data_IF_771824900723
#
_entry.id   IF_771824900723
#
_cell.length_a   1.000
_cell.length_b   1.000
_cell.length_c   1.000
_cell.angle_alpha   90.00
_cell.angle_beta   90.00
_cell.angle_gamma   90.00
#
_symmetry.space_group_name_H-M   'P 1'
#
loop_
_entity.id
_entity.type
_entity.pdbx_description
1 polymer ?
#
# COMPACT_ATOMS: atom_id res chain seq x y z
N UNK A 1 12.79 3.53 13.59
CA UNK A 1 13.32 4.70 14.77
C UNK A 1 13.58 4.81 16.26
N UNK A 2 11.77 4.60 16.54
CA UNK A 2 12.25 4.75 18.24
C UNK A 2 12.60 3.38 18.72
N UNK A 3 12.95 1.90 18.18
CA UNK A 3 13.42 1.13 19.00
C UNK A 3 14.69 1.80 18.74
N UNK A 4 15.47 2.75 18.16
CA UNK A 4 16.96 2.57 17.99
C UNK A 4 17.34 3.32 19.01
N UNK A 5 16.41 4.41 19.14
CA UNK A 5 16.34 5.85 20.24
C UNK A 5 16.38 5.27 21.93
N UNK A 6 15.58 4.04 22.29
CA UNK A 6 15.52 3.46 23.08
C UNK A 6 16.49 2.78 23.97
N UNK A 7 17.82 2.41 22.57
CA UNK A 7 18.65 2.03 23.17
C UNK A 7 19.83 2.66 23.49
N UNK A 8 19.56 4.15 23.46
CA UNK A 8 20.89 5.32 23.82
C UNK A 8 21.84 5.55 22.81
N UNK A 9 21.64 4.82 22.08
CA UNK A 9 22.72 5.01 20.99
C UNK A 9 22.66 5.69 20.17
N UNK A 10 21.30 6.10 19.64
CA UNK A 10 21.40 6.86 18.25
C UNK A 10 20.15 7.75 18.94
N UNK A 11 20.10 9.00 18.47
CA UNK A 11 19.15 9.59 18.38
C UNK A 11 18.00 10.38 17.22
N UNK A 12 16.77 9.64 17.37
CA UNK A 12 15.62 10.19 15.58
C UNK A 12 15.47 11.56 15.59
N UNK A 13 15.83 11.87 14.67
CA UNK A 13 15.21 12.98 13.69
C UNK A 13 13.79 12.32 13.79
N UNK A 14 13.03 13.02 14.17
CA UNK A 14 11.40 12.63 14.07
C UNK A 14 10.94 14.06 12.78
N UNK A 15 9.91 13.51 12.39
CA UNK A 15 9.56 14.05 10.89
C UNK A 15 10.19 13.78 9.71
N UNK A 16 11.22 12.77 9.84
CA UNK A 16 11.96 12.27 8.80
C UNK A 16 11.48 10.51 8.35
N UNK A 17 10.44 10.33 9.74
CA UNK A 17 10.18 8.53 8.60
C UNK A 17 9.34 8.36 8.38
N UNK A 18 9.47 7.24 7.13
CA UNK A 18 8.81 7.06 5.42
C UNK A 18 7.28 6.71 6.69
N UNK A 19 6.33 6.92 5.53
CA UNK A 19 4.84 6.73 6.42
C UNK A 19 4.96 5.26 6.06
N UNK A 20 4.39 4.19 7.32
CA UNK A 20 3.86 2.99 6.79
C UNK A 20 2.24 2.92 6.96
N UNK A 21 1.54 2.74 5.53
CA UNK A 21 0.12 2.69 5.44
C UNK A 21 -0.22 1.19 6.28
N UNK A 22 0.49 0.17 6.09
CA UNK A 22 0.01 -0.76 6.85
C UNK A 22 -0.13 -0.68 8.69
N UNK A 23 -1.24 -1.08 8.88
CA UNK A 23 -2.09 -0.25 10.14
C UNK A 23 -2.31 0.53 10.36
N UNK A 24 -1.59 1.99 9.94
CA UNK A 24 -1.60 3.30 10.09
C UNK A 24 -3.61 3.73 10.62
N UNK A 25 -3.68 4.45 11.47
CA UNK A 25 -5.17 4.63 12.06
C UNK A 25 -6.23 3.55 12.24
N UNK A 26 -5.57 2.69 12.07
CA UNK A 26 -6.54 1.10 12.41
C UNK A 26 -6.93 0.84 13.64
N UNK A 27 -6.70 1.91 14.59
CA UNK A 27 -7.33 1.49 15.72
C UNK A 27 -6.82 0.54 16.96
N UNK A 28 -7.14 0.47 18.06
CA UNK A 28 -6.72 -0.83 19.01
C UNK A 28 -7.12 -1.89 18.52
N UNK A 29 -8.28 -2.31 18.09
CA UNK A 29 -8.83 -3.49 17.49
C UNK A 29 -7.78 -4.23 16.33
N UNK A 30 -6.92 -3.95 16.03
CA UNK A 30 -6.12 -4.37 14.75
C UNK A 30 -5.19 -5.24 15.79
N UNK A 31 -4.09 -4.62 17.17
CA UNK A 31 -3.59 -5.12 18.04
C UNK A 31 -4.53 -6.24 19.11
N UNK A 32 -5.53 -6.39 19.29
CA UNK A 32 -6.43 -6.99 20.45
C UNK A 32 -7.38 -7.69 20.19
N UNK A 33 -8.20 -7.92 18.59
CA UNK A 33 -8.93 -8.41 18.22
C UNK A 33 -8.09 -9.42 16.61
N UNK A 34 -8.64 -10.74 16.36
CA UNK A 34 -8.26 -11.20 15.45
C UNK A 34 -8.42 -10.43 13.93
N UNK A 35 -7.44 -10.50 12.77
CA UNK A 35 -7.48 -10.06 12.24
C UNK A 35 -8.76 -10.28 10.96
N UNK A 36 -9.08 -11.56 11.06
CA UNK A 36 -10.57 -11.94 10.47
C UNK A 36 -11.20 -12.42 11.37
N UNK A 37 -12.78 -12.41 11.44
CA UNK A 37 -13.61 -13.04 12.56
C UNK A 37 -14.39 -13.50 11.38
N UNK A 38 -14.63 -15.26 12.04
CA UNK A 38 -16.09 -15.86 11.13
C UNK A 38 -15.79 -15.68 9.28
N UNK A 39 -14.46 -15.13 8.81
CA UNK A 39 -14.12 -15.64 7.27
C UNK A 39 -14.50 -13.95 6.77
N UNK A 40 -14.59 -12.63 8.01
CA UNK A 40 -14.44 -11.10 7.45
C UNK A 40 -13.49 -10.83 8.44
N UNK A 41 -12.71 -9.80 7.52
CA UNK A 41 -11.78 -8.64 8.07
C UNK A 41 -12.31 -7.50 8.29
N UNK A 42 -12.53 -6.81 9.24
CA UNK A 42 -12.08 -4.95 9.45
C UNK A 42 -11.65 -4.34 8.54
N UNK A 43 -10.45 -4.63 7.76
CA UNK A 43 -9.43 -4.37 7.68
C UNK A 43 -9.25 -4.85 6.00
N UNK A 44 -9.79 -5.03 4.88
CA UNK A 44 -9.89 -5.26 3.93
C UNK A 44 -8.67 -4.48 2.69
N UNK A 45 -7.93 -3.49 3.31
CA UNK A 45 -6.78 -2.91 2.54
C UNK A 45 -5.28 -3.59 3.06
N UNK A 46 -5.53 -4.60 4.18
CA UNK A 46 -4.45 -5.58 4.77
C UNK A 46 -4.75 -7.11 4.65
N UNK A 47 -6.06 -7.45 5.22
CA UNK A 47 -6.44 -8.68 4.86
C UNK A 47 -7.21 -9.15 3.60
N UNK A 48 -7.36 -10.07 3.65
CA UNK A 48 -8.15 -11.12 2.14
C UNK A 48 -8.62 -12.55 2.77
N UNK A 49 -9.80 -12.29 2.64
CA UNK A 49 -10.92 -13.74 2.74
C UNK A 49 -11.26 -14.83 2.10
N UNK A 50 -11.20 -14.25 0.32
CA UNK A 50 -11.55 -14.97 -0.42
C UNK A 50 -10.75 -15.22 -1.12
N UNK A 51 -10.13 -16.12 -2.23
CA UNK A 51 -9.46 -16.09 -3.59
C UNK A 51 -10.23 -16.05 -4.71
N UNK A 52 -9.57 -14.74 -5.40
CA UNK A 52 -9.91 -14.41 -6.06
C UNK A 52 -9.54 -14.88 -7.89
N UNK A 53 -9.95 -15.28 -8.76
CA UNK A 53 -9.27 -14.87 -10.02
C UNK A 53 -8.50 -13.90 -10.61
N UNK A 54 -8.90 -13.03 -10.40
CA UNK A 54 -8.00 -11.70 -10.52
C UNK A 54 -7.14 -11.51 -9.82
N UNK A 55 -5.59 -10.76 -10.05
CA UNK A 55 -4.88 -10.25 -8.89
C UNK A 55 -5.04 -9.18 -8.56
N UNK A 56 -4.55 -8.82 -6.97
CA UNK A 56 -5.04 -7.94 -6.09
C UNK A 56 -3.44 -6.83 -5.93
N UNK A 57 -3.40 -5.59 -5.94
CA UNK A 57 -2.08 -5.18 -5.26
C UNK A 57 -1.86 -5.71 -3.91
N UNK A 58 -0.86 -6.45 -3.73
CA UNK A 58 0.19 -6.59 -2.33
C UNK A 58 -0.26 -5.06 -1.72
N UNK A 59 -0.21 -4.65 -0.62
CA UNK A 59 0.02 -3.79 0.74
C UNK A 59 0.73 -2.49 0.10
N UNK A 60 1.87 -2.65 0.22
CA UNK A 60 3.36 -2.27 -0.36
C UNK A 60 3.31 -1.79 -1.73
N UNK A 61 2.12 -2.40 -2.16
CA UNK A 61 2.10 -1.95 -4.30
C UNK A 61 3.24 -2.11 -4.79
N UNK A 62 3.80 -3.22 -4.27
CA UNK A 62 5.16 -3.13 -4.88
C UNK A 62 4.66 -4.94 -6.10
N UNK A 63 3.58 -5.40 -6.14
CA UNK A 63 3.32 -6.11 -6.69
C UNK A 63 1.62 -6.17 -6.84
N UNK A 64 1.42 -7.48 -7.64
CA UNK A 64 -0.02 -7.97 -7.99
C UNK A 64 0.49 -9.61 -7.39
N UNK A 65 -0.68 -10.00 -6.33
CA UNK A 65 -0.70 -10.81 -6.01
C UNK A 65 -2.45 -11.77 -5.84
N UNK A 66 -2.31 -12.62 -5.15
CA UNK A 66 -3.66 -13.27 -4.94
C UNK A 66 -3.16 -13.39 -3.38
N UNK A 67 -5.03 -13.52 -2.93
CA UNK A 67 -5.02 -14.00 -1.32
C UNK A 67 -4.37 -15.18 -1.16
N UNK A 68 -3.35 -15.05 -0.04
CA UNK A 68 -2.78 -16.42 0.26
C UNK A 68 -3.40 -17.09 1.53
N UNK A 69 -4.27 -18.30 1.06
CA UNK A 69 -5.23 -18.89 1.91
C UNK A 69 -4.20 -20.43 1.94
N UNK A 70 -4.31 -21.11 3.02
CA UNK A 70 -3.64 -22.25 2.95
C UNK A 70 -4.69 -23.29 4.15
N UNK A 71 -5.02 -24.26 3.66
CA UNK A 71 -5.45 -25.66 4.59
C UNK A 71 -4.68 -26.77 4.77
N UNK A 72 -4.55 -26.68 6.17
CA UNK A 72 -3.88 -27.05 7.23
C UNK A 72 -3.97 -28.85 7.59
N UNK A 73 -3.01 -29.79 7.24
CA UNK A 73 -4.01 -31.03 7.70
C UNK A 73 -4.27 -31.58 9.15
N UNK A 74 -4.40 -30.20 10.07
CA UNK A 74 -4.78 -30.66 11.34
C UNK A 74 -5.35 -29.12 11.72
N UNK A 75 -6.31 -28.93 12.32
CA UNK A 75 -6.58 -27.66 13.01
C UNK A 75 -5.61 -26.46 13.40
N UNK A 76 -5.67 -25.67 13.53
CA UNK A 76 -4.58 -24.29 13.38
C UNK A 76 -4.96 -24.24 15.11
N UNK A 77 -4.35 -23.48 16.01
CA UNK A 77 -4.38 -23.27 17.42
C UNK A 77 -5.81 -22.01 17.05
N UNK A 78 -6.53 -22.21 18.50
CA UNK A 78 -7.55 -21.51 18.40
C UNK A 78 -7.71 -19.72 18.43
N UNK A 79 -6.41 -19.37 18.56
CA UNK A 79 -6.29 -18.15 18.43
C UNK A 79 -6.31 -17.75 17.02
N UNK A 80 -5.38 -18.61 16.01
CA UNK A 80 -5.93 -18.54 14.37
C UNK A 80 -6.75 -19.15 14.02
N UNK A 81 -7.69 -19.89 14.35
CA UNK A 81 -8.68 -20.05 13.35
C UNK A 81 -9.44 -18.66 13.21
N UNK A 82 -9.75 -18.02 11.90
CA UNK A 82 -9.80 -16.98 11.49
C UNK A 82 -11.36 -17.61 10.89
N UNK A 83 -12.25 -18.94 10.10
CA UNK A 83 -12.23 -19.07 9.40
C UNK A 83 -13.41 -20.45 10.22
N UNK A 84 -14.69 -20.25 9.32
CA UNK A 84 -15.59 -21.94 10.32
C UNK A 84 -14.87 -23.09 9.91
N UNK A 85 -14.10 -22.94 8.85
CA UNK A 85 -13.19 -24.35 8.72
C UNK A 85 -11.80 -23.82 9.65
N UNK A 86 -11.74 -24.68 10.81
CA UNK A 86 -10.61 -24.38 11.84
C UNK A 86 -9.06 -25.05 11.13
N UNK A 87 -9.17 -25.37 9.88
CA UNK A 87 -7.69 -26.18 9.61
C UNK A 87 -7.42 -24.63 8.47
N UNK A 88 -8.27 -23.86 8.03
CA UNK A 88 -8.20 -22.90 7.20
C UNK A 88 -7.49 -21.44 7.72
N UNK A 89 -6.11 -21.32 6.96
CA UNK A 89 -5.76 -19.89 7.57
C UNK A 89 -4.90 -18.96 6.55
N UNK A 90 -4.10 -17.92 7.01
CA UNK A 90 -2.97 -17.28 6.08
C UNK A 90 -1.86 -18.66 6.08
N UNK A 91 -0.89 -18.10 5.23
CA UNK A 91 0.69 -18.79 5.57
C UNK A 91 1.54 -18.72 6.52
N UNK A 92 1.82 -20.07 6.92
CA UNK A 92 2.88 -20.21 8.59
C UNK A 92 3.95 -19.45 8.47
N UNK A 93 4.65 -19.60 7.18
CA UNK A 93 5.98 -19.07 6.68
C UNK A 93 6.07 -17.33 6.51
N UNK A 94 4.79 -16.57 6.61
CA UNK A 94 4.45 -15.31 6.09
C UNK A 94 4.80 -14.32 7.40
N UNK A 95 4.52 -14.83 8.61
CA UNK A 95 5.00 -14.18 10.36
C UNK A 95 3.78 -13.42 10.12
N UNK A 96 2.38 -13.48 9.98
CA UNK A 96 1.25 -12.64 9.90
C UNK A 96 0.64 -13.86 11.08
N UNK A 97 0.73 -14.35 11.40
CA UNK A 97 -0.14 -14.94 12.78
C UNK A 97 -1.31 -15.88 11.93
N UNK A 98 -1.13 -16.58 10.83
CA UNK A 98 -2.13 -17.07 9.89
C UNK A 98 -2.99 -15.99 9.65
N UNK A 99 -3.00 -14.76 9.36
CA UNK A 99 -3.46 -13.95 8.77
C UNK A 99 -3.36 -13.57 7.29
N UNK A 100 -4.34 -14.37 6.84
CA UNK A 100 -4.53 -13.67 4.94
C UNK A 100 -4.16 -12.61 4.58
N UNK A 101 -3.25 -12.57 3.83
CA UNK A 101 -2.99 -11.34 2.92
C UNK A 101 -2.81 -11.41 1.57
N UNK A 102 -2.86 -10.42 0.79
CA UNK A 102 -2.57 -10.19 -0.76
C UNK A 102 -0.67 -11.03 -0.89
N UNK A 103 -0.28 -11.79 -1.23
CA UNK A 103 1.65 -12.08 -1.72
C UNK A 103 1.50 -12.39 -3.01
N UNK A 104 2.60 -11.34 -3.52
CA UNK A 104 3.16 -11.02 -4.49
C UNK A 104 3.93 -12.06 -4.97
N UNK A 105 3.98 -13.40 -6.29
CA UNK A 105 5.21 -14.21 -6.69
C UNK A 105 6.12 -12.79 -7.21
N UNK A 106 7.18 -13.30 -7.62
CA UNK A 106 8.81 -12.66 -8.21
C UNK A 106 8.07 -12.17 -9.44
N UNK A 107 7.53 -13.35 -10.28
CA UNK A 107 7.50 -12.56 -11.72
C UNK A 107 6.07 -11.74 -11.70
N UNK A 108 5.24 -11.26 -10.39
CA UNK A 108 4.20 -10.63 -10.67
C UNK A 108 4.74 -9.18 -9.83
N UNK A 109 6.15 -8.89 -9.68
CA UNK A 109 6.58 -7.26 -9.19
C UNK A 109 6.30 -6.77 -10.38
N UNK A 110 5.46 -5.14 -10.00
CA UNK A 110 5.61 -3.75 -10.98
C UNK A 110 6.99 -3.74 -11.30
N UNK A 111 8.49 -3.64 -10.38
CA UNK A 111 9.15 -3.13 -10.51
C UNK A 111 10.23 -3.84 -11.35
N UNK A 112 10.46 -5.22 -12.01
CA UNK A 112 10.66 -5.96 -12.31
C UNK A 112 10.42 -7.39 -12.85
N UNK A 113 8.95 -7.60 -12.41
CA UNK A 113 8.01 -8.70 -12.88
C UNK A 113 8.09 -8.97 -14.29
N UNK A 114 7.60 -10.05 -14.94
CA UNK A 114 7.53 -10.43 -15.83
C UNK A 114 6.29 -9.94 -16.72
N UNK A 115 6.38 -8.99 -17.51
CA UNK A 115 4.93 -8.43 -18.40
C UNK A 115 4.22 -9.37 -19.17
N UNK A 116 4.74 -10.47 -19.47
CA UNK A 116 3.94 -11.44 -20.55
C UNK A 116 2.97 -12.36 -18.92
N UNK A 117 3.13 -12.12 -18.20
CA UNK A 117 2.11 -12.90 -16.66
C UNK A 117 1.44 -11.88 -16.57
N UNK A 118 2.25 -10.11 -16.42
CA UNK A 118 1.38 -9.44 -15.80
C UNK A 118 0.53 -8.53 -16.79
N UNK A 119 -1.19 -9.36 -17.46
CA UNK A 119 -1.63 -8.40 -17.93
C UNK A 119 -2.16 -7.38 -17.34
N UNK A 120 -2.47 -6.33 -18.94
CA UNK A 120 -2.71 -5.05 -18.56
C UNK A 120 -1.82 -4.31 -17.94
N UNK A 121 -0.55 -4.77 -17.53
CA UNK A 121 0.05 -3.95 -16.74
C UNK A 121 1.68 -3.59 -17.37
N UNK A 122 1.91 -2.00 -17.27
CA UNK A 122 3.65 -1.41 -17.57
C UNK A 122 4.04 -1.91 -16.41
N UNK A 123 5.43 -2.95 -16.75
CA UNK A 123 6.68 -2.88 -15.62
C UNK A 123 7.04 -2.07 -16.18
N UNK A 124 8.13 -1.80 -14.66
CA UNK A 124 9.22 -0.70 -15.14
C UNK A 124 9.43 -0.35 -13.38
N UNK A 125 11.09 -0.04 -13.76
CA UNK A 125 11.71 0.10 -12.03
C UNK A 125 11.03 1.48 -11.23
N UNK A 126 9.87 2.05 -11.66
CA UNK A 126 9.39 3.04 -11.20
C UNK A 126 7.70 2.55 -11.10
N UNK A 127 7.53 1.22 -11.96
CA UNK A 127 6.10 0.93 -11.46
C UNK A 127 5.92 0.44 -10.35
N UNK A 128 4.68 1.13 -9.94
CA UNK A 128 3.62 0.29 -8.93
C UNK A 128 2.43 -0.04 -8.76
N UNK A 129 2.03 -1.57 -8.29
CA UNK A 129 0.48 -1.86 -8.31
C UNK A 129 -0.78 -0.27 -7.93
N UNK A 130 -1.74 -0.31 -8.80
CA UNK A 130 -2.78 0.68 -8.93
C UNK A 130 -4.03 -0.39 -8.89
N UNK A 131 -5.14 0.24 -8.19
CA UNK A 131 -6.23 -0.72 -7.88
C UNK A 131 -6.79 -0.53 -9.29
N UNK A 132 -7.37 -1.49 -9.79
CA UNK A 132 -9.02 -1.45 -10.88
C UNK A 132 -10.06 -1.21 -10.08
N UNK A 133 -10.78 -0.85 -10.91
CA UNK A 133 -12.69 -0.74 -10.94
C UNK A 133 -13.14 -1.07 -11.93
N UNK A 134 -13.60 -2.17 -12.17
CA UNK A 134 -14.23 -2.54 -13.20
C UNK A 134 -13.36 -2.85 -14.69
N UNK A 135 -11.90 -2.53 -14.21
CA UNK A 135 -11.20 -2.61 -15.37
C UNK A 135 -10.38 -4.03 -16.27
N UNK A 136 -11.03 -3.76 -17.65
CA UNK A 136 -10.88 -5.37 -18.51
C UNK A 136 -10.32 -4.26 -19.79
N UNK A 137 -9.83 -5.48 -20.52
CA UNK A 137 -9.09 -5.23 -22.22
C UNK A 137 -10.07 -6.37 -23.20
N UNK A 138 -9.46 -6.57 -24.15
CA UNK A 138 -10.14 -7.19 -25.27
C UNK A 138 -10.53 -8.59 -25.20
N UNK A 139 -9.67 -9.06 -23.94
CA UNK A 139 -9.88 -10.22 -23.05
C UNK A 139 -10.25 -10.80 -22.02
N UNK A 140 -11.27 -9.90 -21.49
CA UNK A 140 -11.84 -9.25 -20.17
C UNK A 140 -11.07 -8.64 -19.06
N UNK A 141 -11.85 -8.82 -18.10
CA UNK A 141 -11.49 -8.12 -16.75
C UNK A 141 -9.62 -8.68 -16.63
N UNK A 142 -9.05 -7.24 -16.08
CA UNK A 142 -7.73 -7.60 -15.23
C UNK A 142 -7.13 -7.39 -13.94
N UNK A 143 -8.31 -6.66 -13.15
CA UNK A 143 -8.41 -6.61 -11.72
C UNK A 143 -7.07 -5.53 -11.58
N UNK A 144 -6.02 -5.51 -10.52
CA UNK A 144 -5.18 -4.84 -10.33
C UNK A 144 -4.40 -4.66 -11.57
N UNK A 145 -3.37 -3.42 -12.02
CA UNK A 145 -2.53 -3.30 -12.92
C UNK A 145 -1.20 -3.10 -12.46
N UNK A 146 -0.18 -2.99 -12.24
CA UNK A 146 1.18 -2.24 -12.53
C UNK A 146 0.96 -0.59 -13.65
N UNK A 147 1.40 0.06 -13.00
CA UNK A 147 1.80 1.88 -14.13
C UNK A 147 2.68 2.02 -13.53
N UNK A 148 3.57 3.17 -13.74
CA UNK A 148 4.98 3.98 -13.84
C UNK A 148 3.92 5.45 -13.01
N UNK A 149 4.64 5.94 -12.03
CA UNK A 149 4.24 6.23 -11.12
C UNK A 149 5.68 7.40 -11.44
N UNK A 150 4.88 8.75 -11.40
CA UNK A 150 5.82 9.79 -10.62
C UNK A 150 5.39 10.22 -9.66
N UNK A 151 6.41 10.82 -9.29
CA UNK A 151 5.79 11.94 -7.44
C UNK A 151 6.64 12.78 -7.92
N UNK A 152 5.44 14.02 -8.23
CA UNK A 152 6.23 15.52 -8.58
C UNK A 152 5.39 16.28 -7.64
N UNK A 153 6.21 17.09 -6.30
CA UNK A 153 5.39 18.51 -5.51
C UNK A 153 4.23 18.15 -5.04
N UNK A 154 4.65 16.83 -4.61
CA UNK A 154 2.76 16.00 -3.77
C UNK A 154 1.75 15.45 -4.52
N UNK A 155 2.29 15.31 -6.07
CA UNK A 155 1.18 15.14 -7.09
C UNK A 155 1.42 13.65 -7.54
N UNK A 156 0.39 12.90 -7.80
CA UNK A 156 1.14 11.75 -8.30
C UNK A 156 0.39 11.81 -9.64
N UNK A 157 1.63 11.22 -10.29
CA UNK A 157 0.90 11.21 -11.98
C UNK A 157 1.73 9.59 -12.25
N UNK A 158 0.22 8.88 -13.45
CA UNK A 158 0.67 7.66 -13.91
C UNK A 158 0.85 7.73 -15.46
N UNK A 159 1.60 6.89 -16.11
CA UNK A 159 1.88 6.08 -17.06
C UNK A 159 1.63 4.48 -17.42
N UNK A 160 0.20 4.66 -18.07
CA UNK A 160 -0.31 2.69 -17.89
C UNK A 160 0.24 2.23 -19.27
N UNK A 161 -0.67 1.26 -18.73
CA UNK A 161 0.16 0.37 -20.61
C UNK A 161 -1.22 0.32 -21.51
N UNK A 162 -0.56 1.39 -23.05
CA UNK A 162 -1.09 1.11 -23.96
C UNK A 162 -1.16 2.91 -24.39
N UNK A 163 -0.66 3.42 -22.95
CA UNK A 163 -0.24 5.38 -23.27
C UNK A 163 0.88 6.08 -22.57
N UNK A 164 1.86 6.29 -23.65
CA UNK A 164 3.30 6.70 -23.04
C UNK A 164 3.45 8.27 -22.60
N UNK A 165 1.97 8.83 -22.63
CA UNK A 165 1.88 9.89 -22.07
C UNK A 165 1.37 9.82 -20.29
N UNK A 166 1.85 10.84 -19.73
CA UNK A 166 1.77 11.31 -18.06
C UNK A 166 0.12 11.75 -17.70
N UNK A 167 -0.40 10.79 -16.79
CA UNK A 167 -1.93 11.23 -16.21
C UNK A 167 -1.60 11.82 -15.29
N UNK A 168 -2.03 13.20 -14.36
CA UNK A 168 -2.42 13.46 -13.25
C UNK A 168 -3.68 12.01 -12.42
N UNK A 169 -2.77 11.65 -11.50
CA UNK A 169 -3.75 11.04 -10.85
C UNK A 169 -3.94 11.52 -9.20
N UNK A 170 -4.81 12.67 -9.06
CA UNK A 170 -4.99 13.29 -7.58
C UNK A 170 -5.40 12.11 -6.75
N UNK A 171 -4.77 11.92 -5.65
CA UNK A 171 -5.82 11.05 -4.40
C UNK A 171 -7.54 11.17 -4.37
N UNK A 172 -7.83 9.79 -3.97
CA UNK A 172 -9.12 9.64 -3.89
C UNK A 172 -10.40 9.75 -5.42
N UNK A 173 -9.47 10.33 -7.07
CA UNK A 173 -10.27 9.96 -8.18
C UNK A 173 -9.29 9.14 -8.74
N UNK A 174 -9.60 8.79 -10.29
CA UNK A 174 -9.29 7.44 -11.25
C UNK A 174 -9.32 7.82 -12.61
N UNK A 175 -8.35 7.20 -13.25
CA UNK A 175 -8.37 7.59 -14.51
C UNK A 175 -8.98 6.64 -15.46
N UNK A 176 -9.62 7.00 -16.26
CA UNK A 176 -10.22 6.14 -17.43
C UNK A 176 -9.41 5.71 -18.44
N UNK A 177 -8.51 4.39 -18.63
CA UNK A 177 -7.62 4.35 -19.70
C UNK A 177 -8.07 4.15 -20.95
N UNK A 178 -7.84 4.61 -21.45
CA UNK A 178 -7.94 4.33 -23.68
C UNK A 178 -6.88 3.43 -24.22
N UNK A 179 -7.02 2.88 -25.58
CA UNK A 179 -6.51 2.10 -26.23
C UNK A 179 -6.15 0.37 -25.82
N UNK A 180 -5.58 0.24 -24.61
CA UNK A 180 -5.68 -1.37 -24.71
C UNK A 180 -6.72 -1.41 -23.98
N UNK A 181 -7.28 -0.97 -23.09
CA UNK A 181 -8.27 -0.54 -22.22
C UNK A 181 -9.48 -0.50 -22.83
N UNK A 182 -10.62 -1.87 -22.52
CA UNK A 182 -11.84 -1.26 -23.15
C UNK A 182 -13.08 -0.60 -22.38
N UNK A 183 -12.83 -0.68 -20.82
CA UNK A 183 -13.65 -0.64 -19.81
C UNK A 183 -12.98 -0.12 -18.38
N UNK A 184 -13.88 0.63 -17.61
CA UNK A 184 -13.10 0.46 -16.39
C UNK A 184 -12.19 1.87 -15.82
N UNK A 185 -11.92 1.55 -14.92
CA UNK A 185 -10.79 2.79 -14.37
C UNK A 185 -9.87 2.40 -13.31
N UNK A 186 -8.65 3.23 -13.55
CA UNK A 186 -7.58 2.69 -12.49
C UNK A 186 -7.43 3.79 -11.10
N UNK A 187 -7.91 3.26 -10.21
CA UNK A 187 -7.90 4.25 -9.04
C UNK A 187 -6.98 4.78 -8.66
N UNK A 188 -6.88 6.25 -8.26
CA UNK A 188 -5.74 7.24 -7.65
C UNK A 188 -5.30 6.76 -6.20
N UNK A 189 -4.30 6.29 -6.29
CA UNK A 189 -3.18 5.71 -4.52
C UNK A 189 -3.41 7.17 -3.74
N UNK A 190 -2.92 6.77 -2.50
CA UNK A 190 -2.62 7.78 -1.62
C UNK A 190 -1.14 8.27 -2.24
N UNK A 191 -0.92 9.28 -2.01
CA UNK A 191 0.53 9.84 -2.36
C UNK A 191 1.75 9.02 -1.36
N UNK A 192 1.82 8.80 -0.15
CA UNK A 192 2.34 7.64 0.57
C UNK A 192 2.47 6.24 0.21
N UNK A 193 1.72 5.96 -0.76
CA UNK A 193 1.41 4.36 -0.63
C UNK A 193 2.44 4.24 -1.48
N UNK A 194 2.91 5.19 -2.94
CA UNK A 194 3.38 4.83 -3.54
C UNK A 194 4.36 5.91 -3.96
N UNK A 195 4.93 7.17 -3.02
CA UNK A 195 6.07 8.20 -3.04
C UNK A 195 6.66 8.01 -2.21
N UNK A 196 6.90 7.12 -1.57
CA UNK A 196 8.28 7.05 -0.41
C UNK A 196 9.37 7.91 -0.82
N UNK A 197 10.48 8.54 0.25
CA UNK A 197 11.50 9.21 -0.03
C UNK A 197 12.86 8.48 -0.44
N UNK A 198 12.51 7.10 -0.48
CA UNK A 198 13.75 6.97 -1.36
C UNK A 198 13.55 6.82 -3.15
N UNK A 199 12.23 7.20 -3.19
CA UNK A 199 12.27 7.98 -5.01
C UNK A 199 13.07 9.11 -4.68
N UNK A 200 12.37 10.08 -4.24
CA UNK A 200 13.04 11.21 -3.98
C UNK A 200 14.58 11.48 -3.47
N UNK A 201 15.70 10.42 -3.16
CA UNK A 201 16.68 10.01 -3.47
C UNK A 201 16.96 9.75 -4.23
N UNK A 202 16.61 9.37 -5.50
CA UNK A 202 17.87 8.79 -6.78
C UNK A 202 17.13 9.96 -7.85
N UNK A 203 16.07 10.97 -7.47
CA UNK A 203 15.91 11.98 -8.26
C UNK A 203 16.48 13.43 -7.85
N UNK A 204 18.06 13.07 -8.08
CA UNK A 204 19.13 14.62 -7.60
C UNK A 204 18.07 15.81 -7.99
N UNK A 205 18.03 16.22 -6.84
CA UNK A 205 17.30 17.64 -6.73
C UNK A 205 16.12 17.85 -5.80
N UNK A 206 16.02 18.56 -4.49
CA UNK A 206 15.24 19.51 -4.19
C UNK A 206 14.78 18.76 -2.83
N UNK A 207 15.91 18.67 -1.25
CA UNK A 207 15.16 18.58 0.05
C UNK A 207 13.77 19.84 0.11
N UNK A 208 12.72 19.20 -0.16
CA UNK A 208 11.57 19.79 -0.01
C UNK A 208 11.06 20.01 1.59
N UNK A 209 11.72 20.60 2.76
CA UNK A 209 11.27 20.95 3.74
C UNK A 209 10.31 21.25 3.87
N UNK A 210 9.50 20.49 4.41
CA UNK A 210 7.77 20.67 4.74
C UNK A 210 8.29 21.06 6.05
N UNK A 211 8.17 22.59 6.07
CA UNK A 211 8.42 23.61 7.27
C UNK A 211 7.02 23.01 8.49
N UNK A 212 7.50 22.30 9.61
CA UNK A 212 6.78 22.37 10.49
C UNK A 212 6.19 23.68 10.93
N UNK A 213 4.78 23.78 10.42
CA UNK A 213 4.38 24.88 10.75
C UNK A 213 3.63 24.39 12.52
N UNK A 214 4.78 24.72 13.63
CA UNK A 214 4.47 25.12 14.80
C UNK A 214 4.18 26.77 15.13
N UNK A 215 2.77 26.70 15.59
CA UNK A 215 2.49 28.24 16.05
C UNK A 215 3.13 28.50 17.17
N UNK A 216 4.30 29.71 17.04
CA UNK A 216 4.71 30.58 17.81
C UNK A 216 3.84 31.17 18.55
N UNK A 217 3.69 30.71 19.82
CA UNK A 217 3.15 31.08 21.00
C UNK A 217 4.03 32.61 21.38
N UNK A 218 3.36 33.82 21.10
CA UNK A 218 3.84 35.10 21.55
C UNK A 218 4.35 35.49 22.97
N UNK A 219 5.51 34.96 23.69
CA UNK A 219 5.97 35.87 24.85
C UNK A 219 5.72 37.00 25.37
N UNK A 220 4.52 37.56 25.28
CA UNK A 220 4.54 39.10 25.68
C UNK A 220 3.46 39.27 26.65
N UNK A 221 3.77 39.25 28.09
CA UNK A 221 3.27 40.08 28.94
C UNK A 221 3.34 39.36 30.29
N UNK A 222 4.57 39.83 31.27
CA UNK A 222 5.02 39.52 32.25
C UNK A 222 5.98 40.70 33.19
N UNK A 223 4.96 41.42 33.07
CA UNK A 223 5.32 42.65 33.46
C UNK A 223 4.64 43.81 34.06
N UNK A 224 4.40 44.12 35.42
CA UNK A 224 3.73 45.01 36.18
C UNK A 224 2.21 44.34 37.02
N UNK A 225 1.94 43.54 37.83
CA UNK A 225 1.51 44.08 38.91
C UNK A 225 2.58 43.86 40.02
N UNK A 226 2.63 45.07 40.57
CA UNK A 226 3.31 45.22 42.18
C UNK A 226 3.77 46.56 42.20
N UNK A 227 2.09 47.26 42.66
CA UNK A 227 1.77 48.50 43.27
C UNK A 227 0.78 48.20 43.91
#
# INVERSE_FOLDING_TARGET
MAALEDTGFYRAIWGMEEPMSWGNNSGCALLTEKCVINGVTQYPEMFCTVERSLRSCTSDRLGLGYCTLKLYDAPLPPQYQYFSDPKLGGARKALMDFCPYIEAHKDTRCGNGNATVIRGSRVGPTSKCLKGDGLADSMGLTGDVCAEVSCEKGEVSVRYLGDDNWHKCPEGNSITPAGQFTEGRILCPKYDDVCTVIDACRGGGGVSSLLSALPTIPLILLVLISM
#
